data_IF_263696214019
#
_entry.id   IF_263696214019
#
_cell.length_a   1.000
_cell.length_b   1.000
_cell.length_c   1.000
_cell.angle_alpha   90.00
_cell.angle_beta   90.00
_cell.angle_gamma   90.00
#
_symmetry.space_group_name_H-M   'P 1'
#
loop_
_entity.id
_entity.type
_entity.pdbx_description
1 polymer ?
#
# COMPACT_ATOMS: atom_id res chain seq x y z
N UNK A 1 -8.84 -15.55 4.37
CA UNK A 1 -8.18 -15.18 3.42
C UNK A 1 -6.74 -14.14 3.87
N UNK A 2 -6.01 -13.99 2.87
CA UNK A 2 -5.06 -13.98 3.66
C UNK A 2 -5.06 -12.13 4.19
N UNK A 3 -4.06 -11.46 4.43
CA UNK A 3 -3.98 -9.79 4.54
C UNK A 3 -4.27 -9.32 3.49
N UNK A 4 -2.73 -10.06 2.28
CA UNK A 4 -2.73 -9.84 0.74
C UNK A 4 -3.92 -9.06 -0.13
N UNK A 5 -4.98 -10.64 0.42
CA UNK A 5 -5.99 -11.20 -0.50
C UNK A 5 -6.93 -9.73 -0.12
N UNK A 6 -7.53 -9.51 0.99
CA UNK A 6 -8.01 -8.34 1.71
C UNK A 6 -7.76 -6.78 0.94
N UNK A 7 -6.64 -6.70 1.10
CA UNK A 7 -6.23 -5.75 0.30
C UNK A 7 -6.34 -5.54 -0.83
N UNK A 8 -6.05 -6.28 -1.98
CA UNK A 8 -6.19 -6.47 -2.75
C UNK A 8 -7.73 -6.39 -3.37
N UNK A 9 -8.65 -6.60 -2.62
CA UNK A 9 -9.90 -6.56 -2.76
C UNK A 9 -10.63 -5.70 -2.71
N UNK A 10 -9.88 -4.93 -1.81
CA UNK A 10 -10.10 -3.11 -1.26
C UNK A 10 -9.45 -2.32 -2.57
N UNK A 11 -8.49 -2.65 -2.98
CA UNK A 11 -7.54 -1.89 -4.02
C UNK A 11 -9.22 -2.14 -5.40
N UNK A 12 -9.13 -3.42 -6.25
CA UNK A 12 -10.22 -3.67 -6.68
C UNK A 12 -11.36 -2.78 -6.99
N UNK A 13 -12.24 -2.80 -5.67
CA UNK A 13 -13.50 -2.52 -5.44
C UNK A 13 -13.38 -0.38 -5.08
N UNK A 14 -12.34 -0.48 -4.37
CA UNK A 14 -12.81 1.11 -4.43
C UNK A 14 -11.51 2.25 -5.20
N UNK A 15 -10.80 1.51 -5.78
CA UNK A 15 -9.34 2.14 -6.92
C UNK A 15 -9.49 1.63 -8.13
N UNK A 16 -10.96 1.23 -8.44
CA UNK A 16 -10.63 0.43 -10.17
C UNK A 16 -9.71 1.23 -11.02
N UNK A 17 -9.30 2.55 -11.07
CA UNK A 17 -8.28 3.48 -11.85
C UNK A 17 -6.75 2.99 -11.42
N UNK A 18 -6.61 2.05 -10.31
CA UNK A 18 -4.91 1.99 -9.74
C UNK A 18 -4.83 0.93 -10.30
N UNK A 19 -3.77 0.51 -11.04
CA UNK A 19 -2.85 -1.03 -10.88
C UNK A 19 -2.73 -1.26 -9.71
N UNK A 20 -2.89 -2.86 -9.35
CA UNK A 20 -2.20 -3.09 -7.97
C UNK A 20 -1.77 -4.20 -8.17
N UNK A 21 -0.27 -4.02 -7.85
CA UNK A 21 0.99 -4.87 -7.91
C UNK A 21 1.39 -5.68 -6.67
N UNK A 22 1.55 -6.54 -6.61
CA UNK A 22 2.26 -7.49 -4.93
C UNK A 22 3.60 -8.34 -5.55
N UNK A 23 4.64 -7.62 -5.16
CA UNK A 23 5.86 -7.92 -5.22
C UNK A 23 7.21 -7.71 -3.84
N UNK A 24 8.00 -8.18 -3.93
CA UNK A 24 9.26 -7.03 -3.04
C UNK A 24 9.46 -5.83 -4.06
N UNK A 25 10.27 -5.06 -3.34
CA UNK A 25 10.67 -3.72 -3.86
C UNK A 25 11.56 -3.96 -5.67
N UNK A 26 11.97 -4.84 -5.74
CA UNK A 26 13.01 -5.31 -6.89
C UNK A 26 11.83 -5.94 -8.23
N UNK A 27 11.28 -7.01 -7.84
CA UNK A 27 10.09 -6.87 -8.84
C UNK A 27 8.72 -6.33 -9.14
N UNK A 28 8.61 -5.59 -8.01
CA UNK A 28 8.08 -4.04 -8.28
C UNK A 28 8.38 -2.59 -9.20
N UNK A 29 9.54 -2.82 -9.03
CA UNK A 29 10.37 -2.00 -9.90
C UNK A 29 10.18 -2.17 -11.10
N UNK A 30 10.26 -3.56 -11.31
CA UNK A 30 10.57 -4.44 -13.04
C UNK A 30 8.65 -4.04 -13.35
N UNK A 31 8.25 -4.63 -12.87
CA UNK A 31 6.39 -4.41 -12.96
C UNK A 31 5.65 -3.34 -13.12
N UNK A 32 6.36 -1.66 -12.81
CA UNK A 32 5.75 -0.65 -13.07
C UNK A 32 5.79 -0.19 -14.01
N UNK A 33 6.92 -0.37 -14.86
CA UNK A 33 7.07 -0.26 -16.23
C UNK A 33 5.89 -0.96 -17.31
N UNK A 34 5.48 -1.95 -16.34
CA UNK A 34 4.69 -2.91 -17.13
C UNK A 34 3.00 -2.77 -17.44
N UNK A 35 2.75 -1.62 -16.00
CA UNK A 35 1.60 -1.82 -15.52
C UNK A 35 0.67 -0.31 -16.11
N UNK A 36 -0.08 0.19 -16.05
CA UNK A 36 -0.94 1.56 -15.84
C UNK A 36 -0.91 2.08 -14.64
N UNK A 37 -0.19 3.20 -14.85
CA UNK A 37 -0.36 4.06 -13.14
C UNK A 37 -1.51 4.87 -13.62
N UNK A 38 -2.04 5.46 -12.34
CA UNK A 38 -1.20 5.25 -10.99
C UNK A 38 -1.60 3.87 -10.59
N UNK A 39 -0.51 3.06 -9.56
CA UNK A 39 -0.64 1.97 -8.99
C UNK A 39 -0.42 2.30 -7.52
N UNK A 40 -1.26 0.79 -7.06
CA UNK A 40 -1.00 0.40 -5.34
C UNK A 40 -0.43 -0.61 -5.54
N UNK A 41 1.19 -0.24 -5.09
CA UNK A 41 2.06 -1.63 -4.56
C UNK A 41 1.68 -2.06 -3.52
N UNK A 42 1.37 -3.54 -2.96
CA UNK A 42 1.60 -3.77 -1.72
C UNK A 42 2.81 -4.54 -1.80
N UNK A 43 4.11 -3.75 -1.45
CA UNK A 43 5.16 -4.56 -1.21
C UNK A 43 4.91 -5.94 -0.01
N UNK A 44 5.87 -6.99 0.16
CA UNK A 44 5.56 -8.20 0.52
C UNK A 44 6.09 -7.70 2.24
N UNK A 45 5.20 -8.44 3.16
CA UNK A 45 5.32 -7.72 4.66
C UNK A 45 6.42 -8.04 4.90
N UNK A 46 7.69 -7.55 5.73
CA UNK A 46 8.51 -7.44 5.89
C UNK A 46 9.05 -8.45 7.15
N UNK A 47 8.35 -8.63 8.15
CA UNK A 47 7.67 -9.06 8.97
C UNK A 47 5.93 -9.77 9.56
N UNK A 48 5.91 -10.16 10.76
CA UNK A 48 4.45 -10.04 11.93
C UNK A 48 4.68 -10.47 12.61
N UNK A 49 3.15 -10.94 13.38
CA UNK A 49 3.34 -11.51 15.02
C UNK A 49 1.95 -12.31 14.52
N UNK A 50 2.08 -13.70 14.91
CA UNK A 50 0.78 -14.19 15.48
C UNK A 50 0.48 -14.26 16.32
N UNK A 51 -0.85 -13.59 16.47
CA UNK A 51 -1.35 -13.30 18.10
C UNK A 51 -2.37 -14.62 18.51
N UNK A 52 -1.70 -15.21 19.79
CA UNK A 52 -2.65 -16.61 20.15
C UNK A 52 -3.84 -15.88 21.17
N UNK A 53 -4.95 -16.06 21.22
CA UNK A 53 -5.74 -16.04 22.40
C UNK A 53 -6.97 -16.83 22.08
N UNK A 54 -6.91 -17.29 23.88
CA UNK A 54 -7.96 -17.95 23.39
C UNK A 54 -8.86 -19.32 22.67
N UNK A 55 -7.61 -20.04 22.26
CA UNK A 55 -7.89 -20.38 20.81
C UNK A 55 -8.62 -19.92 19.75
N UNK A 56 -8.15 -18.70 19.87
CA UNK A 56 -7.74 -17.97 18.21
C UNK A 56 -6.43 -17.34 18.20
N UNK A 57 -6.48 -17.53 16.95
CA UNK A 57 -5.10 -16.95 16.27
C UNK A 57 -5.37 -15.93 15.15
N UNK A 58 -4.96 -14.68 15.40
CA UNK A 58 -5.02 -13.53 14.92
C UNK A 58 -3.42 -13.29 13.94
N UNK A 59 -3.80 -12.66 12.56
CA UNK A 59 -2.44 -12.67 11.98
C UNK A 59 -2.49 -10.98 12.43
N UNK A 60 -1.15 -10.40 12.84
CA UNK A 60 -0.17 -9.35 12.84
C UNK A 60 0.80 -9.02 11.62
N UNK A 61 0.73 -8.10 10.49
CA UNK A 61 1.33 -7.86 9.30
C UNK A 61 2.12 -6.63 9.59
N UNK A 62 3.69 -6.45 9.11
CA UNK A 62 4.09 -4.67 9.08
C UNK A 62 4.42 -5.10 7.62
N UNK A 63 3.24 -4.10 6.65
CA UNK A 63 2.95 -4.36 5.34
C UNK A 63 3.42 -3.08 5.14
N UNK A 64 3.87 -2.40 4.03
CA UNK A 64 4.62 -1.63 3.27
C UNK A 64 3.44 -1.04 1.45
N UNK A 65 2.65 -0.29 1.71
CA UNK A 65 1.93 0.08 0.87
C UNK A 65 2.84 1.30 -0.12
N UNK A 66 2.84 1.30 -1.48
CA UNK A 66 3.45 2.23 -2.12
C UNK A 66 2.46 2.71 -3.37
N UNK A 67 2.36 3.90 -3.23
CA UNK A 67 0.99 4.66 -3.93
C UNK A 67 1.95 5.57 -4.85
N UNK A 68 2.03 5.07 -6.28
CA UNK A 68 3.06 5.52 -7.74
C UNK A 68 1.78 6.11 -8.59
N UNK A 69 2.77 6.87 -9.49
CA UNK A 69 2.10 8.11 -10.55
C UNK A 69 3.07 7.86 -11.35
N UNK A 70 3.22 8.49 -12.46
CA UNK A 70 3.91 8.75 -13.64
C UNK A 70 4.22 10.30 -13.58
N UNK A 71 5.65 10.57 -13.67
CA UNK A 71 6.23 11.94 -13.79
C UNK A 71 6.44 12.02 -15.47
N UNK A 72 6.27 13.62 -16.05
CA UNK A 72 6.76 13.94 -16.93
C UNK A 72 8.03 14.15 -17.17
N UNK A 73 8.88 13.28 -18.23
CA UNK A 73 10.33 13.97 -18.38
C UNK A 73 11.33 14.80 -17.87
N UNK A 74 10.54 16.02 -18.01
CA UNK A 74 10.95 17.29 -17.76
C UNK A 74 10.69 17.91 -16.27
N UNK A 75 10.23 16.87 -15.09
CA UNK A 75 9.13 17.43 -13.98
C UNK A 75 10.23 17.99 -13.39
N UNK A 76 10.02 19.08 -12.76
CA UNK A 76 10.60 19.60 -11.38
C UNK A 76 10.56 19.53 -10.10
N UNK A 77 10.23 20.23 -9.09
CA UNK A 77 10.63 20.32 -7.77
C UNK A 77 8.81 19.88 -7.46
N UNK A 78 7.92 21.19 -8.25
CA UNK A 78 6.91 21.29 -7.81
C UNK A 78 6.07 20.28 -8.50
N UNK A 79 6.15 19.44 -9.83
CA UNK A 79 5.64 18.65 -10.24
C UNK A 79 5.80 17.01 -9.84
N UNK A 80 6.70 17.25 -8.79
CA UNK A 80 6.97 15.54 -8.41
C UNK A 80 6.21 16.33 -7.36
N UNK A 81 5.89 17.41 -6.52
CA UNK A 81 5.00 17.60 -5.04
C UNK A 81 3.84 17.78 -5.25
N UNK A 82 3.54 17.90 -6.54
CA UNK A 82 1.91 17.76 -6.93
C UNK A 82 1.10 15.90 -7.29
N UNK A 83 2.53 15.20 -7.53
CA UNK A 83 1.90 14.04 -7.46
C UNK A 83 2.42 13.36 -6.46
N UNK A 84 3.78 13.45 -5.68
CA UNK A 84 3.92 12.85 -4.34
C UNK A 84 2.49 13.17 -3.41
N UNK A 85 1.91 14.98 -3.41
CA UNK A 85 0.76 14.89 -2.68
C UNK A 85 -1.12 14.29 -3.14
N UNK A 86 -0.67 14.09 -4.10
CA UNK A 86 -2.06 13.46 -4.81
C UNK A 86 -1.86 12.12 -4.44
N UNK A 87 -1.02 11.21 -4.38
CA UNK A 87 -0.43 9.69 -4.12
C UNK A 87 -0.72 9.70 -2.32
N UNK A 88 -0.58 10.90 -1.94
CA UNK A 88 -0.44 11.01 -0.05
C UNK A 88 -2.02 10.99 -0.10
N UNK A 89 -2.55 11.71 -0.56
CA UNK A 89 -3.60 11.75 -0.66
C UNK A 89 -5.19 10.19 -0.89
N UNK A 90 -4.08 9.64 -2.10
CA UNK A 90 -4.79 8.38 -1.96
C UNK A 90 -4.41 7.29 -0.91
N UNK A 91 -3.69 7.51 -0.71
CA UNK A 91 -2.72 6.80 0.47
C UNK A 91 -3.89 6.62 1.75
N UNK A 92 -4.17 7.61 2.10
CA UNK A 92 -5.07 7.89 2.99
C UNK A 92 -6.47 7.83 2.94
N UNK A 93 -7.17 7.78 1.68
CA UNK A 93 -8.02 7.36 1.29
C UNK A 93 -8.21 5.88 0.77
N UNK A 94 -7.15 5.09 1.00
CA UNK A 94 -6.79 3.93 1.49
C UNK A 94 -7.08 2.91 2.50
N UNK A 95 -6.69 3.44 3.16
CA UNK A 95 -6.40 3.70 4.57
C UNK A 95 -7.86 3.57 5.10
N UNK A 96 -9.02 4.93 4.70
CA UNK A 96 -9.94 5.37 4.99
C UNK A 96 -10.78 3.85 4.47
N UNK A 97 -10.70 3.38 3.11
CA UNK A 97 -11.09 2.71 2.62
C UNK A 97 -11.09 1.22 3.70
N UNK A 98 -9.85 0.44 3.85
CA UNK A 98 -9.37 -0.53 4.95
C UNK A 98 -10.24 -0.53 5.98
N UNK A 99 -9.96 1.06 7.01
CA UNK A 99 -10.79 0.89 7.91
C UNK A 99 -12.70 0.61 7.74
N UNK A 100 -13.17 1.05 6.42
CA UNK A 100 -14.47 0.41 6.19
C UNK A 100 -14.47 -0.45 6.22
N UNK A 101 -13.80 -1.50 5.65
CA UNK A 101 -13.64 -2.85 5.38
C UNK A 101 -13.73 -3.77 6.13
N UNK A 102 -13.63 -3.27 7.50
CA UNK A 102 -13.62 -4.26 8.79
C UNK A 102 -12.71 -5.49 8.56
N UNK A 103 -11.88 -5.80 7.27
CA UNK A 103 -11.34 -6.65 7.67
C UNK A 103 -9.76 -6.72 8.45
N UNK A 104 -9.46 -5.47 8.96
CA UNK A 104 -8.47 -5.02 10.07
C UNK A 104 -9.09 -4.46 11.34
N UNK A 105 -8.42 -4.46 12.27
CA UNK A 105 -8.39 -3.51 13.65
C UNK A 105 -8.43 -1.75 12.60
N UNK A 106 -8.90 -1.06 13.38
CA UNK A 106 -9.11 0.40 12.31
C UNK A 106 -7.24 0.98 12.93
N UNK A 107 -6.90 1.45 11.42
CA UNK A 107 -5.75 2.17 11.23
C UNK A 107 -5.95 3.69 12.25
N UNK A 108 -5.83 3.49 13.72
CA UNK A 108 -5.80 5.04 14.34
C UNK A 108 -4.39 5.43 13.93
N UNK A 109 -3.82 7.04 14.58
CA UNK A 109 -3.07 7.52 14.71
C UNK A 109 -2.05 8.20 13.71
N UNK A 110 -0.66 8.44 14.19
CA UNK A 110 -0.01 8.67 12.88
C UNK A 110 0.30 7.27 12.47
N UNK A 111 0.43 7.29 11.28
CA UNK A 111 0.45 6.42 10.00
C UNK A 111 2.11 7.29 9.04
N UNK A 112 3.51 6.76 9.86
CA UNK A 112 5.02 7.31 8.72
C UNK A 112 4.35 6.85 7.52
N UNK A 113 4.97 7.82 6.72
CA UNK A 113 4.79 7.66 5.30
C UNK A 113 6.20 8.10 4.88
N UNK A 114 6.74 7.56 3.65
CA UNK A 114 8.09 8.23 2.98
C UNK A 114 7.81 8.65 1.80
N UNK A 115 8.61 9.60 1.26
CA UNK A 115 8.53 9.88 -0.26
C UNK A 115 9.56 8.97 -1.30
N UNK A 116 8.80 8.58 -2.01
CA UNK A 116 9.71 7.97 -3.11
C UNK A 116 9.65 8.58 -4.44
N UNK A 117 10.99 9.22 -4.27
CA UNK A 117 11.56 10.59 -5.30
C UNK A 117 12.11 9.72 -6.54
N UNK A 118 11.87 10.45 -7.65
CA UNK A 118 12.41 9.58 -8.96
C UNK A 118 13.90 9.59 -8.46
N UNK A 119 14.75 8.56 -9.24
CA UNK A 119 15.83 8.10 -9.83
C UNK A 119 15.84 8.31 -11.41
N UNK A 120 17.15 8.70 -11.61
CA UNK A 120 17.86 8.92 -13.19
C UNK A 120 17.04 7.96 -14.07
N UNK A 121 16.44 6.72 -14.00
CA UNK A 121 16.11 5.95 -14.27
C UNK A 121 14.71 5.77 -14.55
N UNK A 122 13.86 5.92 -13.89
CA UNK A 122 12.28 5.65 -13.18
C UNK A 122 11.61 6.62 -12.59
N UNK A 123 10.96 7.13 -13.82
CA UNK A 123 10.03 8.69 -14.06
C UNK A 123 8.61 8.16 -13.68
N UNK A 124 8.80 7.98 -12.44
CA UNK A 124 7.48 7.76 -11.38
C UNK A 124 8.24 8.13 -10.07
N UNK A 125 6.72 8.59 -9.51
CA UNK A 125 7.04 9.20 -7.73
C UNK A 125 5.86 9.02 -7.14
N UNK A 126 6.26 9.48 -5.82
CA UNK A 126 4.95 8.68 -5.32
C UNK A 126 5.20 8.64 -3.62
N UNK A 127 4.48 7.95 -2.66
CA UNK A 127 4.37 7.66 -1.28
C UNK A 127 4.77 6.52 -0.69
N UNK A 128 5.39 5.69 0.13
CA UNK A 128 5.20 4.47 0.32
C UNK A 128 4.56 4.96 2.27
N UNK A 129 3.90 4.49 2.46
CA UNK A 129 3.28 4.03 3.78
C UNK A 129 3.56 3.20 4.78
N UNK A 130 4.20 3.05 5.83
CA UNK A 130 4.72 1.51 6.55
C UNK A 130 3.30 1.34 7.73
N UNK A 131 2.26 0.41 7.78
CA UNK A 131 1.16 -0.22 8.19
C UNK A 131 1.39 -1.07 9.23
N UNK A 132 1.30 -1.53 10.28
CA UNK A 132 0.93 -3.03 11.00
C UNK A 132 -0.57 -3.19 10.95
N UNK A 133 -1.16 -4.30 10.16
CA UNK A 133 -2.58 -4.60 9.75
C UNK A 133 -2.62 -5.78 10.67
N UNK A 134 -3.42 -5.78 11.64
CA UNK A 134 -4.42 -6.94 12.35
C UNK A 134 -5.73 -7.09 12.51
N UNK A 135 -5.61 -8.45 12.02
CA UNK A 135 -6.71 -9.12 11.63
C UNK A 135 -7.61 -8.73 12.67
N UNK A 136 -9.41 -8.57 11.96
CA UNK A 136 -10.62 -8.31 13.05
C UNK A 136 -11.05 -9.21 13.37
N UNK A 137 -10.91 -10.31 13.02
CA UNK A 137 -11.44 -11.88 12.65
C UNK A 137 -9.47 -12.90 12.94
N UNK A 138 -10.30 -13.44 13.71
CA UNK A 138 -8.65 -14.94 13.99
C UNK A 138 -9.55 -16.20 13.60
N UNK A 139 -8.88 -17.26 13.11
CA UNK A 139 -8.91 -18.19 13.12
C UNK A 139 -8.98 -19.26 14.17
N UNK A 140 -9.80 -19.90 14.49
CA UNK A 140 -10.00 -20.89 15.76
C UNK A 140 -9.06 -22.23 15.48
N UNK A 141 -8.34 -22.45 16.47
CA UNK A 141 -8.01 -23.85 15.91
C UNK A 141 -8.21 -24.88 16.74
#
# INVERSE_FOLDING_TARGET
MSIESKIRDIAKEKFPNFSYVFEDWNGAAEQIDRVSLPAIVCVLPVGGHLLFNRGTVKDREDCMLAFVDKVTRDANGEDNEKVYSAMKESAASFITAMNKSRYFEPIDGSVKYTTILESASAYFTGVCVELTLKELQGVCL
#
